data_IF_629144000883
#
_entry.id   IF_629144000883
#
_cell.length_a   1.000
_cell.length_b   1.000
_cell.length_c   1.000
_cell.angle_alpha   90.00
_cell.angle_beta   90.00
_cell.angle_gamma   90.00
#
_symmetry.space_group_name_H-M   'P 1'
#
loop_
_entity.id
_entity.type
_entity.pdbx_description
1 polymer ?
#
# COMPACT_ATOMS: atom_id res chain seq x y z
N UNK A 1 -22.25 6.01 2.66
CA UNK A 1 -22.96 5.03 1.36
C UNK A 1 -23.20 5.57 0.22
N UNK A 2 -22.47 7.53 0.38
CA UNK A 2 -23.02 8.18 -0.93
C UNK A 2 -22.23 8.24 -2.44
N UNK A 3 -21.34 7.82 -1.68
CA UNK A 3 -20.10 7.85 -2.68
C UNK A 3 -20.01 6.47 -3.56
N UNK A 4 -20.54 5.20 -2.95
CA UNK A 4 -20.56 3.81 -3.25
C UNK A 4 -21.82 3.59 -4.43
N UNK A 5 -21.29 2.90 -5.90
CA UNK A 5 -21.94 2.78 -6.26
C UNK A 5 -23.70 2.00 -6.08
N UNK A 6 -23.31 0.99 -5.19
CA UNK A 6 -25.06 0.64 -4.83
C UNK A 6 -24.69 0.92 -3.27
N UNK A 7 -25.76 2.22 -2.95
CA UNK A 7 -25.88 2.65 -1.26
C UNK A 7 -26.62 1.88 -0.36
N UNK A 8 -27.04 1.01 -0.46
CA UNK A 8 -27.87 0.09 0.69
C UNK A 8 -27.03 -0.86 1.09
N UNK A 9 -26.70 -1.20 2.17
CA UNK A 9 -25.70 -2.48 2.43
C UNK A 9 -26.36 -3.75 2.31
N UNK A 10 -27.68 -3.67 1.95
CA UNK A 10 -28.77 -4.89 1.78
C UNK A 10 -28.72 -5.39 0.15
N UNK A 11 -28.19 -4.62 -0.72
CA UNK A 11 -27.49 -4.55 -2.05
C UNK A 11 -26.21 -5.70 -2.19
N UNK A 12 -25.44 -6.05 -1.18
CA UNK A 12 -24.26 -6.62 -1.28
C UNK A 12 -24.93 -8.16 -0.58
N UNK A 13 -24.23 -9.66 -1.89
CA UNK A 13 -24.56 -10.27 -1.24
C UNK A 13 -23.95 -10.97 -0.46
N UNK A 14 -22.74 -10.30 0.35
CA UNK A 14 -21.49 -10.73 1.28
C UNK A 14 -21.05 -9.69 1.75
N UNK A 15 -20.57 -9.67 2.87
CA UNK A 15 -19.44 -8.62 3.36
C UNK A 15 -18.44 -8.68 2.76
N UNK A 16 -18.02 -9.44 2.35
CA UNK A 16 -16.88 -9.15 1.32
C UNK A 16 -17.17 -8.36 -0.10
N UNK A 17 -18.19 -8.36 -0.34
CA UNK A 17 -18.73 -7.58 -1.58
C UNK A 17 -19.10 -6.15 -1.27
N UNK A 18 -19.45 -6.22 0.13
CA UNK A 18 -19.91 -4.79 0.67
C UNK A 18 -18.26 -4.18 1.07
N UNK A 19 -16.98 -4.85 1.52
CA UNK A 19 -15.81 -4.83 1.90
C UNK A 19 -15.13 -3.99 0.82
N UNK A 20 -15.61 -4.94 -0.47
CA UNK A 20 -14.79 -4.61 -1.63
C UNK A 20 -15.52 -3.78 -2.69
N UNK A 21 -16.29 -3.10 -2.26
CA UNK A 21 -17.47 -2.11 -2.95
C UNK A 21 -17.04 -1.22 -4.03
N UNK A 22 -17.70 -0.68 -4.68
CA UNK A 22 -17.40 -0.33 -6.25
C UNK A 22 -17.59 1.14 -5.72
N UNK A 23 -17.00 2.29 -6.22
CA UNK A 23 -17.61 3.62 -5.99
C UNK A 23 -18.22 3.99 -7.25
N UNK A 24 -18.98 5.17 -7.44
CA UNK A 24 -19.52 5.56 -8.43
C UNK A 24 -18.05 6.38 -9.41
N UNK A 25 -18.53 5.96 -10.98
CA UNK A 25 -17.57 7.10 -11.98
C UNK A 25 -17.53 8.42 -11.82
N UNK A 26 -16.26 8.81 -11.69
CA UNK A 26 -16.00 9.97 -11.85
C UNK A 26 -16.10 10.52 -10.31
N UNK A 27 -16.21 10.00 -8.96
CA UNK A 27 -15.98 10.13 -7.38
C UNK A 27 -14.19 10.16 -7.10
N UNK A 28 -13.24 9.74 -7.76
CA UNK A 28 -11.69 9.71 -8.16
C UNK A 28 -11.31 10.91 -9.47
N UNK A 29 -11.14 11.69 -8.93
CA UNK A 29 -10.34 13.18 -10.17
C UNK A 29 -9.26 12.76 -10.24
N UNK A 30 -8.80 11.74 -11.10
CA UNK A 30 -7.18 11.22 -11.51
C UNK A 30 -6.56 12.37 -12.25
N UNK A 31 -5.37 12.91 -11.72
CA UNK A 31 -4.47 14.10 -12.44
C UNK A 31 -3.79 13.03 -13.60
N UNK A 32 -4.10 14.04 -14.93
CA UNK A 32 -3.81 12.55 -16.28
C UNK A 32 -2.46 13.29 -16.54
N UNK A 33 -1.59 14.33 -15.89
CA UNK A 33 -0.32 14.32 -16.40
C UNK A 33 0.87 13.50 -16.40
N UNK A 34 1.40 13.41 -17.57
CA UNK A 34 2.42 12.25 -17.62
C UNK A 34 3.02 11.88 -16.70
N UNK A 35 3.64 12.94 -15.98
CA UNK A 35 4.90 12.48 -14.94
C UNK A 35 4.02 12.87 -13.46
N UNK A 36 2.84 12.70 -13.22
CA UNK A 36 2.09 12.86 -11.96
C UNK A 36 1.97 11.57 -11.18
N UNK A 37 2.81 11.00 -10.24
CA UNK A 37 2.39 10.24 -8.97
C UNK A 37 0.94 10.60 -8.52
N UNK A 38 0.03 9.77 -8.29
CA UNK A 38 -1.25 10.01 -7.97
C UNK A 38 -1.34 8.79 -6.53
N UNK A 39 -2.28 9.15 -5.90
CA UNK A 39 -2.60 8.86 -4.44
C UNK A 39 -3.12 7.05 -5.31
N UNK A 40 -2.63 6.01 -4.61
CA UNK A 40 -3.05 4.70 -5.21
C UNK A 40 -4.37 4.37 -3.99
N UNK A 41 -4.89 4.88 -3.28
CA UNK A 41 -5.80 4.40 -2.09
C UNK A 41 -6.23 5.28 -1.51
N UNK A 42 -7.63 5.12 -1.08
CA UNK A 42 -8.33 6.26 -0.52
C UNK A 42 -7.80 5.96 1.12
N UNK A 43 -7.72 6.58 2.01
CA UNK A 43 -6.98 6.15 3.62
C UNK A 43 -6.57 7.18 3.84
N UNK A 44 -5.43 7.18 5.54
CA UNK A 44 -4.35 8.41 5.74
C UNK A 44 -3.03 7.91 5.28
N UNK A 45 -2.41 8.83 5.20
CA UNK A 45 -0.87 8.80 4.92
C UNK A 45 -1.00 8.95 6.35
N UNK A 46 0.17 7.45 6.98
CA UNK A 46 0.73 7.38 8.18
C UNK A 46 2.42 8.30 8.43
N UNK A 47 2.87 8.07 7.05
CA UNK A 47 4.39 8.21 7.21
C UNK A 47 5.20 8.43 5.92
N UNK A 48 5.81 9.23 5.63
CA UNK A 48 6.64 9.79 4.01
C UNK A 48 7.57 10.04 4.10
N UNK A 49 8.52 10.02 3.41
CA UNK A 49 9.53 10.42 3.27
C UNK A 49 10.73 9.79 2.29
N UNK A 50 11.94 10.19 2.36
CA UNK A 50 13.37 9.71 2.04
C UNK A 50 13.81 8.10 2.51
N UNK A 51 13.74 7.68 1.96
CA UNK A 51 14.72 6.14 2.38
C UNK A 51 16.42 6.54 2.37
N UNK A 52 16.48 6.55 3.57
CA UNK A 52 18.16 6.83 3.94
C UNK A 52 18.64 5.47 4.47
N UNK A 53 20.07 5.07 4.20
CA UNK A 53 20.45 3.83 5.08
C UNK A 53 19.89 2.84 4.42
N UNK A 54 19.03 2.33 3.77
CA UNK A 54 18.71 1.36 3.33
C UNK A 54 17.25 1.04 4.18
N UNK A 55 16.80 2.08 4.94
CA UNK A 55 15.49 2.22 5.66
C UNK A 55 14.65 3.30 5.56
N UNK A 56 13.50 3.23 6.15
CA UNK A 56 12.61 4.13 6.04
C UNK A 56 11.36 4.86 7.28
N UNK A 57 10.89 5.70 7.43
CA UNK A 57 9.78 5.52 9.02
C UNK A 57 8.84 4.91 8.55
N UNK A 58 8.83 3.79 9.57
CA UNK A 58 7.28 2.98 9.99
C UNK A 58 6.42 3.79 10.97
N UNK A 59 6.68 4.13 11.62
CA UNK A 59 5.90 5.10 12.72
C UNK A 59 7.11 5.79 13.69
N UNK A 60 7.09 6.79 14.11
CA UNK A 60 7.36 7.86 14.85
C UNK A 60 9.01 6.93 15.64
N UNK A 61 9.84 7.04 14.91
CA UNK A 61 11.21 6.87 15.30
C UNK A 61 11.42 5.25 15.54
N UNK A 62 10.75 4.43 14.91
CA UNK A 62 11.00 2.99 14.28
C UNK A 62 11.41 2.95 12.80
N UNK A 63 12.13 2.27 12.37
CA UNK A 63 12.72 2.19 11.17
C UNK A 63 12.38 0.78 10.26
N UNK A 64 12.01 0.35 9.59
CA UNK A 64 11.84 -0.55 8.75
C UNK A 64 13.03 -0.55 7.55
N UNK A 65 14.18 -1.82 7.65
CA UNK A 65 14.60 -2.21 6.24
C UNK A 65 14.30 -2.12 5.28
N UNK A 66 13.93 -1.79 4.27
CA UNK A 66 14.07 -2.26 2.89
C UNK A 66 14.16 -3.66 2.27
N UNK A 67 15.53 -4.12 2.80
CA UNK A 67 15.51 -5.72 2.98
C UNK A 67 14.89 -6.36 3.60
N UNK A 68 14.27 -6.20 4.44
CA UNK A 68 12.91 -6.58 5.37
C UNK A 68 11.95 -6.79 4.85
N UNK A 69 11.36 -5.63 4.48
CA UNK A 69 9.89 -5.71 3.62
C UNK A 69 10.48 -6.05 2.25
N UNK A 70 11.12 -6.15 1.63
CA UNK A 70 11.41 -6.86 0.56
C UNK A 70 11.70 -8.53 0.34
N UNK A 71 11.47 -8.96 1.53
CA UNK A 71 11.83 -10.43 1.44
C UNK A 71 13.56 -10.54 1.27
N UNK A 72 14.58 -9.46 1.53
CA UNK A 72 16.19 -9.56 1.20
C UNK A 72 16.17 -10.07 -0.90
N UNK A 73 15.48 -9.85 -1.59
CA UNK A 73 15.71 -9.99 -2.93
C UNK A 73 16.46 -8.55 -3.26
N UNK A 74 17.69 -9.61 -3.54
CA UNK A 74 18.76 -9.02 -3.63
C UNK A 74 19.02 -8.32 -5.08
N UNK A 75 17.90 -8.71 -5.98
CA UNK A 75 17.60 -8.08 -7.14
C UNK A 75 16.52 -6.61 -7.49
N UNK A 76 15.83 -7.02 -6.72
CA UNK A 76 14.88 -6.38 -6.30
C UNK A 76 15.58 -4.56 -5.26
N UNK A 77 15.94 -4.95 -4.17
CA UNK A 77 16.10 -4.39 -2.90
C UNK A 77 16.84 -2.80 -3.34
N UNK A 78 18.02 -3.37 -4.16
CA UNK A 78 19.21 -2.72 -4.49
C UNK A 78 18.66 -1.21 -5.30
N UNK A 79 17.41 -1.21 -5.97
CA UNK A 79 16.65 -0.80 -6.92
C UNK A 79 15.79 0.44 -6.16
N UNK A 80 15.38 0.46 -4.64
CA UNK A 80 14.91 1.77 -4.00
C UNK A 80 16.13 2.05 -3.17
N UNK A 81 17.10 1.86 -2.75
CA UNK A 81 18.08 2.50 -2.23
C UNK A 81 18.08 4.38 -2.80
N UNK A 82 17.99 5.17 -1.65
CA UNK A 82 17.72 6.33 -1.79
C UNK A 82 16.62 6.95 -2.58
N UNK A 83 15.65 6.00 -2.86
CA UNK A 83 14.56 6.13 -3.44
C UNK A 83 13.20 7.19 -2.22
N UNK A 84 12.27 7.08 -2.62
CA UNK A 84 10.76 7.68 -1.77
C UNK A 84 9.87 6.87 -1.35
N UNK A 85 9.24 7.02 -0.42
CA UNK A 85 8.32 6.13 -0.08
C UNK A 85 7.02 6.93 0.64
N UNK A 86 6.06 6.27 0.93
CA UNK A 86 4.38 6.63 1.30
C UNK A 86 4.31 5.77 2.39
N UNK A 87 3.19 5.22 3.44
CA UNK A 87 2.84 4.18 3.90
C UNK A 87 1.82 5.28 4.24
N UNK A 88 0.54 4.29 3.13
CA UNK A 88 -1.22 4.33 3.54
C UNK A 88 -1.55 3.14 4.62
N UNK A 89 -2.62 3.91 5.18
CA UNK A 89 -4.00 3.03 6.25
C UNK A 89 -4.64 3.28 5.96
N UNK A 90 -5.63 2.16 5.17
CA UNK A 90 -6.54 1.96 4.78
C UNK A 90 -7.46 1.32 6.03
N UNK A 91 -8.53 2.26 6.99
CA UNK A 91 -9.60 1.88 7.69
C UNK A 91 -10.50 1.30 6.93
N UNK A 92 -11.15 -0.09 8.20
CA UNK A 92 -12.57 -0.59 7.20
C UNK A 92 -13.57 -0.13 6.58
N UNK A 93 -13.55 1.13 7.10
CA UNK A 93 -14.93 1.95 6.76
C UNK A 93 -13.87 2.48 5.29
N UNK A 94 -13.02 2.65 4.52
CA UNK A 94 -12.97 3.43 3.48
C UNK A 94 -12.45 2.19 2.22
N UNK A 95 -12.06 2.66 1.03
CA UNK A 95 -12.59 1.42 -0.04
C UNK A 95 -11.40 0.50 -0.39
N UNK A 96 -11.74 -0.04 -0.13
CA UNK A 96 -10.56 -1.21 0.06
C UNK A 96 -10.62 -1.96 -1.71
N UNK A 97 -9.75 -0.91 -2.05
CA UNK A 97 -9.50 -1.47 -3.65
C UNK A 97 -8.27 -0.17 -3.78
N UNK A 98 -6.67 -0.66 -3.97
CA UNK A 98 -5.80 -0.58 -5.01
C UNK A 98 -5.62 -0.08 -6.02
N UNK A 99 -5.19 1.12 -6.68
CA UNK A 99 -5.21 1.27 -8.27
C UNK A 99 -3.65 1.57 -8.08
N UNK A 100 -3.25 1.65 -9.51
CA UNK A 100 -1.77 1.97 -9.86
C UNK A 100 -1.42 3.39 -9.60
N UNK A 101 -0.41 4.20 -8.80
CA UNK A 101 -0.20 5.42 -8.57
C UNK A 101 0.40 6.31 -9.71
N UNK A 102 1.22 5.15 -10.44
CA UNK A 102 1.68 5.54 -11.60
C UNK A 102 1.42 4.59 -13.15
N UNK A 103 1.59 5.27 -14.22
CA UNK A 103 1.88 4.10 -15.17
C UNK A 103 3.32 3.17 -14.80
N UNK A 104 3.12 2.12 -15.35
CA UNK A 104 4.09 0.92 -15.37
C UNK A 104 3.56 -0.34 -15.42
N UNK A 105 4.35 -1.08 -16.51
CA UNK A 105 4.81 -2.52 -16.41
C UNK A 105 4.96 -3.13 -15.24
N UNK A 106 4.14 -4.59 -14.80
CA UNK A 106 4.71 -5.32 -13.71
C UNK A 106 5.90 -6.19 -14.20
N UNK A 107 6.70 -6.22 -13.44
CA UNK A 107 7.74 -6.83 -13.58
C UNK A 107 7.87 -8.30 -12.69
N UNK A 108 7.32 -8.48 -11.63
CA UNK A 108 7.20 -9.47 -10.37
C UNK A 108 6.52 -8.92 -9.72
N UNK A 109 5.76 -9.97 -8.99
CA UNK A 109 4.80 -10.08 -7.22
C UNK A 109 5.77 -11.43 -6.94
N UNK A 110 6.02 -11.30 -5.03
CA UNK A 110 6.31 -11.66 -4.62
C UNK A 110 5.32 -11.75 -3.42
N UNK A 111 4.69 -12.76 -2.86
CA UNK A 111 3.90 -13.17 -1.76
C UNK A 111 4.99 -13.76 -0.72
N UNK A 112 4.42 -13.17 0.22
CA UNK A 112 5.77 -13.40 1.76
C UNK A 112 4.57 -13.93 3.08
N UNK A 113 4.67 -15.06 3.47
CA UNK A 113 4.14 -15.32 4.31
C UNK A 113 3.95 -14.69 4.93
N UNK A 114 3.38 -14.26 6.37
CA UNK A 114 3.68 -14.09 7.54
C UNK A 114 2.32 -14.44 8.67
N UNK A 115 2.76 -13.12 9.88
CA UNK A 115 1.78 -12.84 10.79
C UNK A 115 0.41 -12.01 10.34
N UNK A 116 -1.16 -11.79 11.27
CA UNK A 116 -2.22 -10.81 10.57
C UNK A 116 -2.06 -10.33 11.89
N UNK A 117 -1.08 -9.23 11.83
CA UNK A 117 -1.17 -8.29 13.47
C UNK A 117 -2.03 -7.43 12.97
N UNK A 118 -2.76 -6.64 13.52
CA UNK A 118 -3.60 -5.62 13.17
C UNK A 118 -2.70 -4.63 12.67
N UNK A 119 -3.01 -3.74 11.87
CA UNK A 119 -2.51 -2.56 11.30
C UNK A 119 -2.43 -0.80 11.38
N UNK A 120 -3.62 -1.13 12.89
CA UNK A 120 -4.14 -0.18 13.80
C UNK A 120 -3.12 0.33 14.29
N UNK A 121 -2.99 1.89 14.07
CA UNK A 121 -2.50 2.51 14.34
C UNK A 121 -1.41 2.38 16.73
N UNK A 122 -2.28 1.96 17.12
CA UNK A 122 -1.80 1.55 18.70
C UNK A 122 -1.04 0.31 18.32
N UNK A 123 -1.22 -0.78 17.73
CA UNK A 123 -0.62 -1.61 17.49
C UNK A 123 0.67 -1.38 16.56
N UNK A 124 0.67 -0.48 15.50
CA UNK A 124 1.96 -0.02 14.49
C UNK A 124 3.31 0.24 15.66
N UNK A 125 2.56 1.34 16.45
CA UNK A 125 3.48 2.04 17.52
C UNK A 125 4.14 1.01 18.66
N UNK A 126 3.25 -0.27 19.11
CA UNK A 126 4.19 -1.16 19.76
C UNK A 126 4.67 -2.27 19.63
N UNK A 127 4.43 -2.75 18.36
CA UNK A 127 5.02 -4.07 17.78
C UNK A 127 6.33 -3.43 17.00
N UNK A 128 7.32 -3.79 17.42
CA UNK A 128 8.67 -3.56 16.21
C UNK A 128 8.50 -4.37 15.10
N UNK A 129 8.84 -3.88 13.78
CA UNK A 129 8.76 -4.13 12.42
C UNK A 129 7.66 -5.14 12.23
N UNK A 130 6.58 -4.38 12.48
CA UNK A 130 4.97 -5.07 12.23
C UNK A 130 4.77 -5.52 10.41
N UNK A 131 5.00 -4.38 10.03
CA UNK A 131 4.66 -4.68 8.84
C UNK A 131 5.81 -5.44 7.75
N UNK A 132 6.81 -6.18 8.19
CA UNK A 132 8.00 -7.21 7.74
C UNK A 132 7.23 -8.20 8.30
N UNK A 133 6.79 -8.43 9.83
CA UNK A 133 5.87 -9.59 10.40
C UNK A 133 4.88 -10.09 9.44
N UNK A 134 3.99 -8.97 9.21
CA UNK A 134 2.86 -9.67 8.55
C UNK A 134 2.88 -10.10 7.02
N UNK A 135 1.97 -11.10 6.81
CA UNK A 135 1.75 -11.44 5.25
C UNK A 135 1.79 -10.26 4.57
N UNK A 136 2.49 -10.12 3.27
CA UNK A 136 2.24 -9.24 2.22
C UNK A 136 2.41 -9.27 1.03
N UNK A 137 1.89 -8.40 -0.17
CA UNK A 137 2.47 -8.85 -1.36
C UNK A 137 3.18 -7.52 -1.69
N UNK A 138 4.50 -7.57 -2.42
CA UNK A 138 5.05 -6.77 -3.04
C UNK A 138 4.91 -7.16 -4.63
N UNK A 139 4.44 -6.07 -5.30
CA UNK A 139 4.37 -5.91 -6.95
C UNK A 139 5.67 -4.55 -7.23
N UNK A 140 6.39 -5.32 -8.03
CA UNK A 140 7.24 -4.14 -8.58
C UNK A 140 6.81 -3.89 -9.96
N UNK A 141 7.04 -2.68 -10.47
CA UNK A 141 6.69 -1.97 -11.36
C UNK A 141 7.66 -1.52 -12.14
N UNK A 142 8.23 -1.42 -13.68
CA UNK A 142 8.87 -0.57 -14.78
C UNK A 142 7.94 0.22 -15.19
N UNK A 143 8.21 1.86 -15.43
CA UNK A 143 8.24 2.67 -16.60
C UNK A 143 9.04 3.54 -16.82
N UNK A 144 9.61 3.41 -18.08
CA UNK A 144 10.58 3.78 -18.60
C UNK A 144 11.84 3.46 -18.27
N UNK A 145 12.17 4.76 -17.59
CA UNK A 145 13.75 4.79 -16.26
C UNK A 145 13.12 4.80 -15.16
N UNK A 146 12.04 4.80 -14.76
CA UNK A 146 11.27 4.83 -12.71
C UNK A 146 11.04 3.09 -12.48
N UNK A 147 11.11 3.06 -11.84
CA UNK A 147 10.76 1.83 -11.21
C UNK A 147 10.20 1.97 -9.32
N UNK A 148 9.00 1.25 -9.17
CA UNK A 148 8.00 1.61 -7.97
C UNK A 148 7.64 0.15 -7.80
N UNK A 149 7.74 0.24 -6.60
CA UNK A 149 6.61 -0.95 -5.78
C UNK A 149 5.28 -0.52 -5.26
N UNK A 150 4.66 -1.33 -5.33
CA UNK A 150 3.23 -1.22 -4.13
C UNK A 150 3.18 -2.63 -3.67
N UNK A 151 3.23 -2.52 -2.18
CA UNK A 151 3.70 -3.01 -1.03
C UNK A 151 1.96 -3.29 -0.24
N UNK A 152 1.24 -4.66 -0.11
CA UNK A 152 0.34 -4.90 0.31
C UNK A 152 0.74 -5.43 2.06
N UNK A 153 0.45 -4.80 3.00
CA UNK A 153 0.37 -5.44 4.14
C UNK A 153 -1.10 -5.80 4.41
N UNK A 154 -1.36 -7.42 4.59
CA UNK A 154 -2.26 -8.19 5.47
C UNK A 154 -2.65 -7.69 6.72
N UNK A 155 -3.74 -7.55 6.90
CA UNK A 155 -4.10 -7.67 8.72
C UNK A 155 -5.13 -7.86 9.05
N UNK A 156 -5.57 -8.41 10.56
CA UNK A 156 -6.61 -8.96 10.80
C UNK A 156 -7.82 -7.57 11.20
#
# INVERSE_FOLDING_TARGET
MQEASKQKPDDYKTFCEFFTRKLKPGIHKINKSKNAIVSSCDGKILEYGKIKDNKFLQVKGKTISINEIMFYDKKIQNQYIDGSFVTIYLSPKDYHRVHMPFDGKLERTIHIPGRLFSVATHAVKQIKNLYCKNERLVCNFKNLDSKFAVIFVAAI
#
